data_IF_381041514290
#
_entry.id   IF_381041514290
#
_cell.length_a   1.000
_cell.length_b   1.000
_cell.length_c   1.000
_cell.angle_alpha   90.00
_cell.angle_beta   90.00
_cell.angle_gamma   90.00
#
_symmetry.space_group_name_H-M   'P 1'
#
loop_
_entity.id
_entity.type
_entity.pdbx_description
1 polymer ?
#
# COMPACT_ATOMS: atom_id res chain seq x y z
N UNK A 1 29.11 17.65 16.15
CA UNK A 1 28.92 15.95 17.34
C UNK A 1 29.56 15.59 15.74
N UNK A 2 30.49 14.60 16.01
CA UNK A 2 30.98 13.48 15.71
C UNK A 2 29.93 12.38 15.88
N UNK A 3 29.23 12.15 14.63
CA UNK A 3 28.66 10.47 14.23
C UNK A 3 28.62 9.18 14.30
N UNK A 4 29.81 9.48 15.80
CA UNK A 4 29.79 8.06 16.41
C UNK A 4 28.82 6.92 16.10
N UNK A 5 28.96 5.79 15.78
CA UNK A 5 28.20 4.61 15.43
C UNK A 5 28.38 4.26 16.97
N UNK A 6 27.57 4.15 17.93
CA UNK A 6 28.00 3.55 19.26
C UNK A 6 26.76 2.30 18.92
N UNK A 7 26.45 1.47 18.24
CA UNK A 7 25.91 0.22 17.92
C UNK A 7 27.17 -0.69 16.80
N UNK A 8 28.35 -0.32 16.45
CA UNK A 8 29.54 -0.70 15.78
C UNK A 8 29.85 -2.62 16.38
N UNK A 9 29.99 -2.28 17.82
CA UNK A 9 30.16 -3.35 18.32
C UNK A 9 29.30 -4.40 18.61
N UNK A 10 27.91 -4.38 18.31
CA UNK A 10 26.94 -5.26 18.09
C UNK A 10 26.57 -5.52 16.88
N UNK A 11 27.04 -4.53 15.91
CA UNK A 11 26.97 -5.34 14.28
C UNK A 11 28.05 -6.19 14.14
N UNK A 12 29.01 -5.77 14.68
CA UNK A 12 29.78 -6.66 14.48
C UNK A 12 30.34 -8.54 14.78
N UNK A 13 28.70 -9.02 16.30
CA UNK A 13 28.82 -10.01 16.11
C UNK A 13 28.02 -10.68 15.48
N UNK A 14 27.48 -10.06 13.87
CA UNK A 14 26.66 -11.08 13.39
C UNK A 14 27.36 -12.09 12.84
N UNK A 15 27.12 -12.99 12.30
CA UNK A 15 27.57 -14.70 11.74
C UNK A 15 26.95 -14.47 10.54
N UNK A 16 26.34 -13.28 9.88
CA UNK A 16 26.13 -13.47 8.49
C UNK A 16 25.39 -12.26 8.09
N UNK A 17 26.21 -12.29 6.29
CA UNK A 17 26.00 -10.91 5.58
C UNK A 17 24.75 -10.31 6.18
N UNK A 18 24.55 -9.43 6.81
CA UNK A 18 23.62 -8.66 6.76
C UNK A 18 22.88 -7.70 5.07
N UNK A 19 24.04 -7.40 4.07
CA UNK A 19 23.23 -6.88 2.89
C UNK A 19 22.76 -8.01 2.28
N UNK A 20 23.24 -9.27 2.37
CA UNK A 20 22.68 -10.54 1.80
C UNK A 20 21.26 -11.24 2.27
N UNK A 21 20.80 -10.64 3.38
CA UNK A 21 19.75 -10.51 4.16
C UNK A 21 19.16 -9.57 3.95
N UNK A 22 19.25 -8.56 3.70
CA UNK A 22 18.31 -7.42 3.07
C UNK A 22 17.49 -7.93 2.02
N UNK A 23 18.13 -8.79 0.93
CA UNK A 23 17.54 -8.72 -0.08
C UNK A 23 16.86 -10.04 0.05
N UNK A 24 17.07 -11.21 0.66
CA UNK A 24 16.44 -11.66 0.79
C UNK A 24 15.04 -11.46 1.55
N UNK A 25 15.41 -10.53 2.32
CA UNK A 25 13.81 -9.45 3.58
C UNK A 25 12.90 -9.23 2.43
N UNK A 26 13.52 -8.19 1.38
CA UNK A 26 12.89 -7.72 0.85
C UNK A 26 12.28 -8.84 -0.73
N UNK A 27 12.81 -9.91 -0.85
CA UNK A 27 12.03 -11.07 -1.80
C UNK A 27 12.61 -10.90 -2.79
N UNK A 28 13.41 -10.23 -3.38
CA UNK A 28 14.39 -10.07 -4.89
C UNK A 28 15.32 -8.59 -4.33
N UNK A 29 16.05 -8.46 -5.45
CA UNK A 29 17.42 -7.10 -5.44
C UNK A 29 16.82 -6.71 -5.88
N UNK A 30 15.57 -6.36 -7.32
CA UNK A 30 15.21 -5.05 -8.04
C UNK A 30 13.94 -4.69 -6.53
N UNK A 31 13.60 -5.40 -5.37
CA UNK A 31 12.55 -4.64 -4.56
C UNK A 31 13.14 -3.72 -4.17
N UNK A 32 14.15 -4.61 -3.05
CA UNK A 32 15.34 -4.11 -2.56
C UNK A 32 15.68 -2.78 -2.69
N UNK A 33 15.75 -2.88 -4.63
CA UNK A 33 16.49 -1.34 -5.07
C UNK A 33 15.76 -0.27 -5.07
N UNK A 34 14.42 -0.23 -5.49
CA UNK A 34 13.39 0.33 -5.77
C UNK A 34 12.89 0.71 -4.02
N UNK A 35 12.84 -0.27 -3.18
CA UNK A 35 12.40 0.13 -1.92
C UNK A 35 13.42 1.44 -0.97
N UNK A 36 14.69 0.75 -1.37
CA UNK A 36 15.61 1.91 -0.22
C UNK A 36 16.05 3.01 -1.11
N UNK A 37 15.50 3.54 -2.78
CA UNK A 37 15.67 4.30 -3.14
C UNK A 37 14.51 5.57 -2.88
N UNK A 38 13.45 4.86 -2.76
CA UNK A 38 12.10 5.73 -2.38
C UNK A 38 12.12 6.02 -0.97
N UNK A 39 13.41 5.00 -0.07
CA UNK A 39 13.16 5.37 1.81
C UNK A 39 13.83 6.89 1.78
N UNK A 40 15.26 6.84 0.86
CA UNK A 40 15.98 7.87 1.17
C UNK A 40 15.57 9.11 0.32
N UNK A 41 14.33 8.88 -0.68
CA UNK A 41 13.49 10.19 -1.11
C UNK A 41 13.04 10.88 -0.33
N UNK A 42 11.88 10.02 0.12
CA UNK A 42 11.05 10.19 1.49
C UNK A 42 12.15 10.81 2.60
N UNK A 43 13.12 10.47 2.74
CA UNK A 43 14.16 10.73 4.16
C UNK A 43 14.74 12.43 4.02
N UNK A 44 14.94 12.19 2.69
CA UNK A 44 15.49 14.18 2.02
C UNK A 44 14.78 14.63 2.15
N UNK A 45 13.36 14.70 2.02
CA UNK A 45 12.60 15.50 2.20
C UNK A 45 11.67 16.33 3.20
N UNK A 46 12.16 17.19 3.62
CA UNK A 46 11.47 17.47 5.31
C UNK A 46 9.93 17.88 5.12
N UNK A 47 9.17 17.35 3.91
CA UNK A 47 7.87 17.91 4.08
C UNK A 47 7.54 16.41 4.34
N UNK A 48 7.83 15.32 4.21
CA UNK A 48 7.82 14.03 4.74
C UNK A 48 7.95 13.84 6.29
N UNK A 49 8.52 14.79 7.06
CA UNK A 49 9.26 14.45 8.43
C UNK A 49 7.95 14.64 9.53
N UNK A 50 8.28 13.12 10.17
CA UNK A 50 7.35 12.80 10.85
C UNK A 50 7.92 13.18 12.58
N UNK A 51 9.08 13.64 12.92
CA UNK A 51 9.29 13.75 14.25
C UNK A 51 8.79 14.31 15.55
N UNK A 52 7.79 15.63 14.52
CA UNK A 52 6.71 16.24 15.83
C UNK A 52 5.47 15.92 15.84
N UNK A 53 5.14 14.37 14.86
CA UNK A 53 3.95 14.29 15.03
C UNK A 53 2.91 14.25 15.98
N UNK A 54 3.60 13.51 17.12
CA UNK A 54 2.93 13.76 18.59
C UNK A 54 2.47 14.84 19.34
N UNK A 55 3.05 16.23 18.80
CA UNK A 55 2.65 17.40 19.42
C UNK A 55 2.02 18.02 18.70
N UNK A 56 1.35 17.80 17.39
CA UNK A 56 0.03 18.63 17.01
C UNK A 56 -1.25 18.29 17.22
N UNK A 57 -1.61 18.83 17.22
CA UNK A 57 -3.45 18.65 16.96
C UNK A 57 -4.12 17.71 16.35
N UNK A 58 -5.07 17.18 16.20
CA UNK A 58 -6.09 16.03 15.49
C UNK A 58 -6.38 17.31 13.92
N UNK A 59 -6.43 18.72 14.40
CA UNK A 59 -6.43 19.18 13.11
C UNK A 59 -5.61 19.62 12.67
N UNK A 60 -4.82 20.00 12.88
CA UNK A 60 -3.17 20.11 12.43
C UNK A 60 -2.29 18.79 11.95
N UNK A 61 -2.90 17.81 12.54
CA UNK A 61 -2.24 16.38 12.00
C UNK A 61 -3.11 16.06 10.67
N UNK A 62 -4.59 16.46 10.75
CA UNK A 62 -5.61 16.18 9.65
C UNK A 62 -4.75 17.06 8.33
N UNK A 63 -4.51 18.74 8.48
CA UNK A 63 -4.29 19.59 7.38
C UNK A 63 -3.03 18.93 6.89
N UNK A 64 -1.89 18.19 7.83
CA UNK A 64 -0.21 18.37 7.35
C UNK A 64 -0.68 16.77 6.75
N UNK A 65 -1.44 15.96 7.29
CA UNK A 65 -1.49 14.69 6.46
C UNK A 65 -2.22 15.21 4.46
N UNK A 66 -3.21 15.97 4.28
CA UNK A 66 -3.78 16.72 2.98
C UNK A 66 -2.37 17.12 2.59
N UNK A 67 -1.68 18.22 3.20
CA UNK A 67 -0.43 18.51 2.42
C UNK A 67 0.31 17.82 2.08
N UNK A 68 0.96 16.61 2.74
CA UNK A 68 1.75 15.68 2.35
C UNK A 68 0.93 14.61 1.32
N UNK A 69 -0.09 14.48 1.12
CA UNK A 69 -0.72 13.43 0.12
C UNK A 69 -0.61 14.51 -0.92
N UNK A 70 -0.97 16.04 -1.51
CA UNK A 70 -0.69 16.47 -2.49
C UNK A 70 0.98 16.81 -2.96
N UNK A 71 1.29 17.17 -2.02
CA UNK A 71 3.08 16.82 -2.45
C UNK A 71 3.50 15.40 -2.86
N UNK A 72 2.84 14.11 -2.33
CA UNK A 72 3.54 12.62 -2.63
C UNK A 72 2.96 12.44 -4.23
N UNK A 73 1.58 13.30 -4.81
CA UNK A 73 1.34 13.13 -5.88
C UNK A 73 2.00 14.38 -7.04
N UNK A 74 2.46 15.28 -6.55
CA UNK A 74 3.13 15.83 -7.09
C UNK A 74 4.65 15.29 -7.64
N UNK A 75 5.25 14.85 -6.56
CA UNK A 75 6.51 14.24 -6.65
C UNK A 75 6.43 12.75 -7.84
N UNK A 76 5.36 12.07 -7.75
CA UNK A 76 4.97 11.22 -8.41
C UNK A 76 4.24 11.43 -9.90
N UNK A 77 4.41 12.46 -10.35
CA UNK A 77 4.10 13.35 -11.34
C UNK A 77 4.98 14.04 -11.98
N UNK A 78 5.90 14.83 -10.91
CA UNK A 78 7.46 15.34 -11.14
C UNK A 78 8.53 14.02 -11.47
N UNK A 79 8.43 12.81 -10.89
CA UNK A 79 9.56 12.08 -11.35
C UNK A 79 9.36 10.96 -12.12
N UNK A 80 8.29 10.72 -12.50
CA UNK A 80 7.80 10.05 -13.44
C UNK A 80 7.58 8.65 -13.06
N UNK A 81 7.08 8.49 -11.14
CA UNK A 81 7.30 7.03 -10.67
C UNK A 81 6.40 6.23 -11.33
N UNK A 82 6.80 5.26 -11.78
CA UNK A 82 6.06 3.95 -12.14
C UNK A 82 5.12 2.86 -11.06
N UNK A 83 4.04 2.62 -11.62
CA UNK A 83 2.94 1.98 -10.28
C UNK A 83 4.05 0.47 -10.46
N UNK A 84 4.86 0.15 -11.70
CA UNK A 84 5.82 -1.34 -11.85
C UNK A 84 6.66 -2.03 -10.38
N UNK A 85 7.00 -0.79 -9.43
CA UNK A 85 7.20 -1.19 -8.47
C UNK A 85 6.12 -1.81 -7.54
N UNK A 86 5.74 -3.00 -7.64
CA UNK A 86 4.84 -3.73 -6.86
C UNK A 86 4.87 -3.54 -5.25
N UNK A 87 4.23 -2.63 -4.93
CA UNK A 87 2.92 -2.89 -4.06
C UNK A 87 1.83 -2.92 -4.63
N UNK A 88 1.95 -4.17 -4.02
CA UNK A 88 0.15 -4.57 -3.81
C UNK A 88 -1.05 -3.43 -3.38
N UNK A 89 -0.59 -1.98 -4.12
CA UNK A 89 -2.09 -1.80 -4.50
C UNK A 89 -3.05 -2.63 -5.40
N UNK A 90 -4.25 -3.36 -4.89
CA UNK A 90 -5.27 -3.75 -5.31
C UNK A 90 -5.52 -2.47 -6.42
N UNK A 91 -5.27 -2.54 -7.99
CA UNK A 91 -6.05 -1.78 -9.07
C UNK A 91 -6.79 -2.08 -8.70
N UNK A 92 -7.45 -1.08 -8.15
CA UNK A 92 -9.01 -0.53 -8.09
C UNK A 92 -9.59 -0.66 -9.29
N UNK A 93 -9.78 -1.52 -10.18
CA UNK A 93 -10.36 -2.35 -10.83
C UNK A 93 -12.11 -2.22 -9.93
N UNK A 94 -12.34 -1.45 -11.00
CA UNK A 94 -14.25 -1.34 -9.69
C UNK A 94 -15.15 -1.99 -9.79
N UNK A 95 -14.45 -3.00 -9.28
CA UNK A 95 -15.14 -4.47 -8.74
C UNK A 95 -15.66 -4.42 -7.21
N UNK A 96 -15.69 -2.93 -6.77
CA UNK A 96 -16.40 -2.53 -5.56
C UNK A 96 -18.19 -2.84 -5.77
N UNK A 97 -18.21 -4.41 -5.16
CA UNK A 97 -19.81 -4.51 -5.43
C UNK A 97 -20.51 -3.82 -4.60
N UNK A 98 -21.11 -2.43 -4.80
CA UNK A 98 -21.78 -1.46 -4.15
C UNK A 98 -22.85 -2.33 -3.00
N UNK A 99 -21.93 -3.07 -2.14
CA UNK A 99 -23.24 -3.46 -0.96
C UNK A 99 -23.12 -2.80 0.18
N UNK A 100 -22.57 -1.19 -0.12
CA UNK A 100 -22.48 -0.49 1.17
C UNK A 100 -23.06 0.65 0.72
N UNK A 101 -23.32 0.91 -0.55
CA UNK A 101 -25.17 2.21 -0.58
C UNK A 101 -25.92 0.95 -0.86
N UNK A 102 -26.64 1.50 0.17
CA UNK A 102 -28.24 0.85 -0.72
C UNK A 102 -28.58 1.47 -1.86
N UNK A 103 -29.39 0.95 -2.48
CA UNK A 103 -29.96 1.18 -4.16
C UNK A 103 -30.31 2.85 -4.40
N UNK A 104 -28.81 3.69 -5.18
CA UNK A 104 -28.71 4.36 -5.81
C UNK A 104 -29.56 4.03 -7.10
N UNK A 105 -30.23 4.79 -7.77
CA UNK A 105 -31.25 5.12 -8.86
C UNK A 105 -30.20 5.65 -9.86
N UNK A 106 -29.33 5.11 -10.55
CA UNK A 106 -28.78 5.30 -11.39
C UNK A 106 -26.84 4.91 -11.17
N UNK A 107 -26.94 3.68 -11.17
CA UNK A 107 -25.73 3.20 -10.97
C UNK A 107 -25.11 2.78 -12.59
N UNK A 108 -23.98 3.41 -12.82
CA UNK A 108 -23.19 3.01 -14.38
C UNK A 108 -23.21 1.03 -14.66
N UNK A 109 -22.74 0.64 -13.42
CA UNK A 109 -22.78 -0.52 -13.65
C UNK A 109 -23.77 -1.56 -13.69
N UNK A 110 -24.82 -1.24 -14.22
CA UNK A 110 -26.23 -1.74 -14.55
C UNK A 110 -26.52 -2.06 -16.10
N UNK A 111 -25.34 -1.39 -17.01
CA UNK A 111 -25.53 -1.33 -18.47
C UNK A 111 -24.60 -2.84 -19.07
N UNK A 112 -23.48 -3.39 -18.06
CA UNK A 112 -22.76 -4.29 -18.47
C UNK A 112 -23.14 -5.42 -18.34
N UNK A 113 -24.13 -6.18 -18.49
CA UNK A 113 -24.68 -7.25 -18.68
C UNK A 113 -23.47 -8.29 -19.60
N UNK A 114 -22.42 -9.10 -18.72
CA UNK A 114 -21.60 -9.86 -20.24
C UNK A 114 -22.68 -11.00 -19.84
N UNK A 115 -22.40 -11.90 -21.39
CA UNK A 115 -22.88 -13.08 -21.81
C UNK A 115 -22.59 -14.16 -20.90
N UNK A 116 -23.52 -15.27 -20.53
CA UNK A 116 -23.68 -16.19 -20.70
C UNK A 116 -22.76 -17.61 -19.56
N UNK A 117 -23.11 -17.32 -18.15
CA UNK A 117 -22.96 -18.94 -17.29
C UNK A 117 -24.34 -19.66 -17.00
N UNK A 118 -23.84 -20.95 -17.97
CA UNK A 118 -25.23 -21.72 -17.74
C UNK A 118 -25.43 -22.83 -16.28
N UNK A 119 -26.67 -22.91 -16.46
CA UNK A 119 -26.96 -23.48 -15.57
C UNK A 119 -26.92 -24.38 -14.71
N UNK A 120 -27.37 -24.41 -13.13
CA UNK A 120 -27.26 -25.88 -12.44
C UNK A 120 -28.31 -25.86 -11.08
N UNK A 121 -29.65 -26.24 -11.33
CA UNK A 121 -30.20 -26.25 -10.69
C UNK A 121 -30.19 -26.75 -9.39
N UNK A 122 -30.20 -26.72 -8.14
CA UNK A 122 -30.78 -27.33 -6.82
C UNK A 122 -32.23 -27.25 -6.18
N UNK A 123 -32.77 -28.20 -6.86
CA UNK A 123 -34.36 -28.40 -6.29
C UNK A 123 -34.05 -29.22 -4.98
N UNK A 124 -34.95 -28.58 -4.04
CA UNK A 124 -34.61 -29.77 -2.86
C UNK A 124 -35.72 -30.14 -2.47
N UNK A 125 -35.24 -31.47 -1.64
CA UNK A 125 -36.41 -32.47 -1.04
C UNK A 125 -36.01 -33.04 -0.02
N UNK A 126 -36.91 -32.78 1.23
CA UNK A 126 -37.31 -32.65 2.54
C UNK A 126 -37.10 -34.41 2.11
N UNK A 127 -37.22 -35.11 3.04
CA UNK A 127 -37.65 -36.53 3.92
C UNK A 127 -37.06 -36.17 5.17
N UNK A 128 -37.97 -36.67 5.75
CA UNK A 128 -38.03 -36.75 7.51
C UNK A 128 -38.64 -38.69 6.73
N UNK A 129 -37.86 -39.33 7.63
CA UNK A 129 -38.20 -40.82 7.86
C UNK A 129 -38.05 -41.42 8.75
N UNK A 130 -38.99 -41.30 10.22
CA UNK A 130 -38.82 -42.02 11.28
C UNK A 130 -37.80 -41.52 12.09
#
# INVERSE_FOLDING_TARGET
MEEDDHLANERNKSQFDVEAMKIVWAGSRYAFEVADRMARLVESDPIFCKDSRAMLSRKELFRNTLKKAAHAWNLVVELHLSVDGYWGVPKLRGDASCSWLGHLPNCPCQSSSAPGGSGGDRSGSSRRTD
#
